data_IF_785387503356
#
_entry.id   IF_785387503356
#
_cell.length_a   1.000
_cell.length_b   1.000
_cell.length_c   1.000
_cell.angle_alpha   90.00
_cell.angle_beta   90.00
_cell.angle_gamma   90.00
#
_symmetry.space_group_name_H-M   'P 1'
#
loop_
_entity.id
_entity.type
_entity.pdbx_description
1 polymer ?
#
# COMPACT_ATOMS: atom_id res chain seq x y z
N UNK A 1 -50.05 21.48 -9.49
CA UNK A 1 -48.33 21.19 -9.09
C UNK A 1 -48.28 20.00 -8.72
N UNK A 2 -48.36 19.24 -9.01
CA UNK A 2 -47.87 17.62 -8.66
C UNK A 2 -46.45 17.20 -8.71
N UNK A 3 -45.95 16.72 -7.43
CA UNK A 3 -44.39 16.42 -7.26
C UNK A 3 -44.02 15.38 -8.60
N UNK A 4 -43.11 15.48 -9.37
CA UNK A 4 -42.84 14.34 -9.84
C UNK A 4 -41.49 13.92 -9.09
N UNK A 5 -42.04 13.03 -8.63
CA UNK A 5 -41.30 11.68 -7.73
C UNK A 5 -40.69 10.88 -9.07
N UNK A 6 -39.80 10.85 -9.33
CA UNK A 6 -39.07 9.99 -10.04
C UNK A 6 -38.88 8.49 -9.30
N UNK A 7 -39.72 7.90 -9.55
CA UNK A 7 -39.58 6.36 -9.42
C UNK A 7 -38.70 5.53 -10.72
N UNK A 8 -37.52 5.88 -10.11
CA UNK A 8 -36.18 4.60 -10.79
C UNK A 8 -37.07 3.11 -10.92
N UNK A 9 -37.95 2.56 -11.69
CA UNK A 9 -38.56 1.13 -12.38
C UNK A 9 -37.02 0.53 -11.85
N UNK A 10 -37.46 -0.51 -10.80
CA UNK A 10 -35.97 -2.01 -10.52
C UNK A 10 -36.33 -3.20 -10.82
N UNK A 11 -37.22 -3.07 -12.12
CA UNK A 11 -37.69 -4.16 -12.83
C UNK A 11 -36.58 -5.15 -13.72
N UNK A 12 -35.34 -4.05 -13.86
CA UNK A 12 -34.58 -4.54 -15.08
C UNK A 12 -32.95 -4.38 -14.14
N UNK A 13 -32.91 -4.68 -13.33
CA UNK A 13 -31.74 -4.85 -12.78
C UNK A 13 -31.62 -6.63 -12.38
N UNK A 14 -30.25 -6.99 -13.46
CA UNK A 14 -29.67 -8.39 -13.97
C UNK A 14 -28.37 -7.71 -12.75
N UNK A 15 -29.09 -8.57 -11.40
CA UNK A 15 -27.84 -9.23 -10.10
C UNK A 15 -26.29 -9.82 -10.56
N UNK A 16 -25.22 -9.93 -11.01
CA UNK A 16 -24.61 -11.37 -11.06
C UNK A 16 -23.64 -10.87 -10.00
N UNK A 17 -23.30 -12.46 -9.20
CA UNK A 17 -22.90 -12.54 -8.15
C UNK A 17 -21.57 -13.07 -8.46
N UNK A 18 -21.28 -12.03 -7.99
CA UNK A 18 -19.29 -12.37 -7.92
C UNK A 18 -18.88 -13.36 -6.75
N UNK A 19 -18.70 -14.38 -6.52
CA UNK A 19 -18.24 -15.78 -5.92
C UNK A 19 -16.88 -14.80 -4.61
N UNK A 20 -16.41 -15.49 -3.73
CA UNK A 20 -15.16 -14.92 -3.44
C UNK A 20 -14.88 -16.38 -2.69
N UNK A 21 -13.27 -16.22 -2.62
CA UNK A 21 -12.51 -17.22 -1.89
C UNK A 21 -12.38 -18.73 -2.69
N UNK A 22 -11.67 -19.67 -2.29
CA UNK A 22 -11.00 -20.57 -2.95
C UNK A 22 -12.05 -21.45 -4.15
N UNK A 23 -13.51 -21.69 -4.00
CA UNK A 23 -14.32 -22.25 -4.52
C UNK A 23 -14.65 -21.62 -6.17
N UNK A 24 -13.49 -19.96 -6.05
CA UNK A 24 -13.79 -19.16 -7.54
C UNK A 24 -12.50 -19.47 -8.24
N UNK A 25 -12.92 -19.66 -9.54
CA UNK A 25 -11.90 -19.59 -10.38
C UNK A 25 -12.15 -18.61 -11.54
N UNK A 26 -11.39 -18.31 -12.01
CA UNK A 26 -11.24 -18.14 -13.47
C UNK A 26 -11.71 -18.48 -14.49
N UNK A 27 -12.62 -19.64 -14.91
CA UNK A 27 -13.43 -20.69 -15.35
C UNK A 27 -14.73 -20.37 -14.96
N UNK A 28 -15.13 -20.48 -13.75
CA UNK A 28 -16.25 -20.29 -12.73
C UNK A 28 -17.06 -19.03 -13.48
N UNK A 29 -15.61 -17.82 -12.62
CA UNK A 29 -16.51 -16.48 -13.22
C UNK A 29 -16.82 -16.91 -14.67
N UNK A 30 -16.52 -16.96 -15.80
CA UNK A 30 -16.67 -17.17 -17.28
C UNK A 30 -17.41 -17.68 -17.42
N UNK A 31 -17.98 -19.13 -17.02
CA UNK A 31 -19.16 -19.28 -16.48
C UNK A 31 -20.24 -18.99 -16.39
N UNK A 32 -20.37 -18.35 -15.43
CA UNK A 32 -21.40 -17.77 -14.49
C UNK A 32 -21.56 -16.63 -15.87
N UNK A 33 -20.27 -15.34 -16.57
CA UNK A 33 -21.15 -14.57 -17.82
C UNK A 33 -21.39 -15.31 -18.72
N UNK A 34 -21.33 -16.46 -19.14
CA UNK A 34 -22.10 -16.84 -20.42
C UNK A 34 -23.39 -17.94 -20.34
N UNK A 35 -23.17 -18.41 -18.51
CA UNK A 35 -24.86 -18.43 -18.46
C UNK A 35 -25.68 -17.43 -18.22
N UNK A 36 -25.08 -15.83 -17.92
CA UNK A 36 -26.38 -14.58 -18.07
C UNK A 36 -26.59 -13.90 -19.39
N UNK A 37 -27.41 -14.72 -19.75
CA UNK A 37 -28.49 -14.66 -21.39
C UNK A 37 -29.40 -13.46 -20.84
N UNK A 38 -28.90 -12.22 -21.04
CA UNK A 38 -30.06 -11.10 -21.12
C UNK A 38 -29.07 -9.51 -22.06
N UNK A 39 -29.17 -9.91 -23.43
CA UNK A 39 -29.04 -8.73 -24.11
C UNK A 39 -29.86 -7.87 -24.03
N UNK A 40 -31.31 -7.66 -22.53
CA UNK A 40 -32.09 -6.52 -22.89
C UNK A 40 -31.84 -5.55 -21.15
N UNK A 41 -31.06 -6.37 -20.64
CA UNK A 41 -30.77 -5.32 -19.23
C UNK A 41 -29.77 -4.30 -19.55
N UNK A 42 -30.24 -3.19 -18.80
CA UNK A 42 -29.75 -1.79 -18.89
C UNK A 42 -28.92 -1.76 -17.75
N UNK A 43 -29.42 -2.72 -16.39
CA UNK A 43 -28.38 -2.14 -15.24
C UNK A 43 -28.25 -3.38 -15.27
N UNK A 44 -26.81 -3.80 -15.00
CA UNK A 44 -25.73 -4.70 -14.45
C UNK A 44 -25.68 -4.34 -13.31
N UNK A 45 -25.84 -5.03 -12.01
CA UNK A 45 -25.14 -5.10 -10.42
C UNK A 45 -24.58 -6.12 -10.51
N UNK A 46 -23.02 -6.26 -10.05
CA UNK A 46 -21.99 -6.70 -9.49
C UNK A 46 -22.22 -7.35 -8.21
N UNK A 47 -22.69 -7.85 -7.54
CA UNK A 47 -22.62 -8.03 -6.17
C UNK A 47 -21.62 -8.83 -5.24
N UNK A 48 -21.04 -8.49 -4.82
CA UNK A 48 -19.73 -10.01 -3.79
C UNK A 48 -18.77 -8.72 -3.09
N UNK A 49 -18.09 -9.62 -2.49
CA UNK A 49 -17.04 -9.09 -1.68
C UNK A 49 -15.86 -7.81 -1.67
N UNK A 50 -16.16 -8.43 -3.07
CA UNK A 50 -14.69 -7.60 -4.41
C UNK A 50 -15.15 -7.76 -6.30
N UNK A 51 -16.16 -6.78 -5.98
CA UNK A 51 -17.09 -6.52 -7.31
C UNK A 51 -15.87 -6.36 -8.47
N UNK A 52 -14.87 -5.71 -7.88
CA UNK A 52 -14.17 -4.57 -9.52
C UNK A 52 -12.82 -5.73 -9.14
N UNK A 53 -12.29 -6.65 -8.79
CA UNK A 53 -10.89 -7.28 -8.79
C UNK A 53 -11.06 -8.45 -9.48
N UNK A 54 -11.28 -8.42 -10.76
CA UNK A 54 -11.19 -9.98 -11.42
C UNK A 54 -9.50 -9.86 -11.55
N UNK A 55 -8.75 -10.43 -10.79
CA UNK A 55 -7.01 -10.31 -10.90
C UNK A 55 -6.77 -11.06 -11.52
N UNK A 56 -7.12 -12.08 -12.44
CA UNK A 56 -6.76 -12.93 -13.37
C UNK A 56 -6.44 -13.07 -14.74
N UNK A 57 -6.78 -12.08 -15.44
CA UNK A 57 -6.62 -11.53 -16.71
C UNK A 57 -6.12 -10.03 -17.04
N UNK A 58 -5.84 -9.13 -15.83
CA UNK A 58 -5.60 -8.01 -16.52
C UNK A 58 -3.67 -8.09 -16.77
N UNK A 59 -3.20 -7.39 -17.52
CA UNK A 59 -2.44 -6.98 -17.35
C UNK A 59 -1.60 -5.97 -16.50
N UNK A 60 -0.42 -5.89 -15.78
CA UNK A 60 -0.38 -5.30 -14.85
C UNK A 60 0.01 -3.67 -15.28
N UNK A 61 0.41 -3.44 -16.78
CA UNK A 61 0.84 -1.99 -17.28
C UNK A 61 -0.88 -1.16 -17.38
N UNK A 62 -1.99 -2.67 -17.84
CA UNK A 62 -3.09 -1.86 -17.77
C UNK A 62 -3.97 -1.24 -16.81
N UNK A 63 -3.89 -2.28 -15.90
CA UNK A 63 -4.58 -1.82 -14.10
C UNK A 63 -3.48 -0.33 -13.80
N UNK A 64 -2.40 -0.54 -14.00
CA UNK A 64 -1.64 0.63 -13.96
C UNK A 64 -2.00 1.96 -14.66
N UNK A 65 -3.20 1.87 -15.75
CA UNK A 65 -3.70 3.48 -16.08
C UNK A 65 -4.86 3.58 -15.04
N UNK A 66 -5.65 2.65 -14.39
CA UNK A 66 -6.39 3.41 -13.59
C UNK A 66 -6.16 4.25 -12.68
N UNK A 67 -5.10 4.05 -12.11
CA UNK A 67 -4.01 4.52 -11.20
C UNK A 67 -3.96 6.24 -11.33
N UNK A 68 -3.87 6.20 -12.87
CA UNK A 68 -3.60 7.66 -13.46
C UNK A 68 -5.16 8.55 -13.37
N UNK A 69 -5.95 7.93 -13.28
CA UNK A 69 -7.60 8.60 -13.43
C UNK A 69 -8.26 8.93 -11.98
N UNK A 70 -7.30 8.59 -10.82
CA UNK A 70 -7.39 7.96 -9.22
C UNK A 70 -6.87 9.26 -8.76
N UNK A 71 -7.39 10.41 -8.41
CA UNK A 71 -7.20 11.55 -7.59
C UNK A 71 -7.87 11.60 -6.70
N UNK A 72 -7.31 12.04 -5.53
CA UNK A 72 -7.36 12.42 -4.03
C UNK A 72 -7.96 13.45 -4.29
N UNK A 73 -9.18 13.55 -3.63
CA UNK A 73 -9.73 14.84 -3.12
C UNK A 73 -9.15 15.62 -2.66
N UNK A 74 -8.88 16.93 -3.26
CA UNK A 74 -8.90 17.86 -2.31
C UNK A 74 -8.23 18.43 -0.56
N UNK A 75 -9.98 17.90 -0.39
CA UNK A 75 -9.64 18.03 1.19
C UNK A 75 -8.85 16.63 1.63
N UNK A 76 -8.70 15.95 1.28
CA UNK A 76 -7.55 14.92 1.84
C UNK A 76 -6.53 14.97 1.95
N UNK A 77 -5.88 15.17 -0.14
CA UNK A 77 -4.76 15.73 -0.24
C UNK A 77 -3.91 16.94 0.77
N UNK A 78 -5.12 18.10 1.02
CA UNK A 78 -4.40 18.89 2.20
C UNK A 78 -4.50 18.46 3.10
N UNK A 79 -5.12 17.17 3.79
CA UNK A 79 -4.78 16.38 4.91
C UNK A 79 -3.50 15.92 5.00
N UNK A 80 -2.74 15.10 3.88
CA UNK A 80 -1.83 14.60 3.40
C UNK A 80 -0.49 15.28 3.28
N UNK A 81 -0.84 16.67 2.61
CA UNK A 81 0.48 17.86 3.16
C UNK A 81 0.46 18.10 4.60
N UNK A 82 -0.33 18.27 5.10
CA UNK A 82 -0.02 18.84 6.71
C UNK A 82 0.69 17.40 7.07
N UNK A 83 0.63 16.33 7.11
CA UNK A 83 1.29 15.19 7.62
C UNK A 83 2.40 15.14 6.94
N UNK A 84 2.91 15.16 5.67
CA UNK A 84 4.18 15.16 5.39
C UNK A 84 4.67 16.33 5.62
N UNK A 85 3.92 17.66 5.97
CA UNK A 85 4.92 18.96 6.20
C UNK A 85 5.52 18.97 7.80
N UNK A 86 4.39 18.13 8.94
CA UNK A 86 5.01 17.61 10.27
C UNK A 86 6.02 16.56 10.13
N UNK A 87 6.11 15.94 9.52
CA UNK A 87 7.19 14.55 9.61
C UNK A 87 9.03 15.66 8.99
N UNK A 88 8.54 16.46 7.88
CA UNK A 88 9.24 17.14 7.30
C UNK A 88 10.12 18.01 8.72
N UNK A 89 9.16 18.54 9.33
CA UNK A 89 9.53 19.59 10.44
C UNK A 89 10.32 18.87 11.43
N UNK A 90 9.96 18.08 11.49
CA UNK A 90 10.39 16.83 12.92
C UNK A 90 12.13 16.00 12.36
N UNK A 91 11.75 16.18 11.79
CA UNK A 91 13.08 15.99 10.62
C UNK A 91 14.10 16.93 10.11
N UNK A 92 13.79 17.92 10.10
CA UNK A 92 14.65 19.29 10.13
C UNK A 92 15.28 19.70 11.68
N UNK A 93 13.94 19.52 12.88
CA UNK A 93 14.68 19.75 14.07
C UNK A 93 15.63 18.68 14.68
N UNK A 94 15.46 17.49 13.97
CA UNK A 94 16.82 16.93 14.24
C UNK A 94 18.29 16.72 13.61
N UNK A 95 18.48 17.71 12.83
CA UNK A 95 19.40 17.88 11.95
C UNK A 95 19.67 19.32 12.69
N UNK A 96 20.91 20.05 13.14
CA UNK A 96 21.29 20.87 13.47
C UNK A 96 21.50 21.86 12.57
N UNK A 97 20.78 22.59 13.37
CA UNK A 97 21.06 24.30 12.56
C UNK A 97 21.32 24.39 10.97
N UNK A 98 21.33 23.61 10.09
CA UNK A 98 21.79 24.09 8.85
C UNK A 98 20.51 23.32 7.44
N UNK A 99 20.41 24.43 6.90
CA UNK A 99 19.37 24.31 6.02
C UNK A 99 17.69 24.39 5.90
N UNK A 100 16.52 25.19 4.76
CA UNK A 100 15.38 25.04 4.75
C UNK A 100 14.65 24.07 5.10
N UNK A 101 13.47 24.11 5.50
CA UNK A 101 12.48 22.80 6.77
C UNK A 101 12.15 22.19 5.37
N UNK A 102 11.74 22.69 4.19
CA UNK A 102 11.13 22.42 3.22
C UNK A 102 11.54 20.26 2.29
N UNK A 103 12.92 20.35 2.76
CA UNK A 103 13.91 19.53 2.58
C UNK A 103 14.39 17.90 2.70
N UNK A 104 13.94 18.13 4.24
CA UNK A 104 14.13 16.92 4.69
C UNK A 104 13.84 15.70 4.41
N UNK A 105 14.39 14.36 4.37
CA UNK A 105 14.38 13.41 3.31
C UNK A 105 13.57 12.56 4.38
N UNK A 106 12.39 11.52 4.14
CA UNK A 106 12.29 10.93 5.01
C UNK A 106 12.08 9.09 4.59
N UNK A 107 11.57 8.35 5.37
CA UNK A 107 11.54 6.93 5.28
C UNK A 107 10.04 6.57 5.38
N UNK A 108 9.33 6.11 4.67
CA UNK A 108 7.93 5.41 5.15
C UNK A 108 7.94 4.27 5.29
N UNK A 109 7.87 3.60 6.53
CA UNK A 109 7.43 2.43 6.92
C UNK A 109 6.10 1.85 7.23
N UNK A 110 5.32 1.12 5.60
CA UNK A 110 3.75 0.67 6.25
C UNK A 110 4.50 -1.03 7.10
N UNK A 111 4.22 -0.78 8.31
CA UNK A 111 4.36 -2.19 9.46
C UNK A 111 2.72 -2.18 9.51
N UNK A 112 2.47 -3.62 8.74
CA UNK A 112 1.83 -4.43 9.25
C UNK A 112 1.87 -5.86 10.19
N UNK A 113 1.67 -5.12 11.61
CA UNK A 113 2.05 -5.85 12.96
C UNK A 113 0.67 -6.14 13.79
N UNK A 114 -0.65 -5.61 13.41
CA UNK A 114 -1.76 -5.82 13.72
C UNK A 114 -2.11 -6.68 14.16
N UNK A 115 -2.64 -7.26 15.20
CA UNK A 115 -2.90 -8.41 15.90
C UNK A 115 -3.57 -9.72 15.06
N UNK A 116 -4.72 -9.30 14.24
CA UNK A 116 -5.70 -9.36 13.17
C UNK A 116 -5.00 -10.35 12.18
N UNK A 117 -3.81 -8.90 11.67
CA UNK A 117 -2.82 -9.70 10.67
C UNK A 117 -1.77 -10.83 11.26
N UNK A 118 -1.41 -10.53 12.31
CA UNK A 118 -0.16 -11.49 12.54
C UNK A 118 -0.75 -13.39 12.92
N UNK A 119 -2.28 -13.01 13.56
CA UNK A 119 -3.09 -14.57 13.30
C UNK A 119 -3.09 -14.94 12.10
N UNK A 120 -3.47 -13.90 11.18
CA UNK A 120 -3.58 -14.46 9.63
C UNK A 120 -2.51 -15.07 8.78
N UNK A 121 -1.34 -13.97 8.89
CA UNK A 121 -0.18 -14.85 8.24
C UNK A 121 0.00 -15.54 8.64
N UNK A 122 0.30 -15.64 10.00
CA UNK A 122 0.87 -16.93 10.67
C UNK A 122 -0.06 -18.11 10.50
N UNK A 123 -1.25 -17.97 9.90
CA UNK A 123 -1.89 -19.46 9.58
C UNK A 123 -1.68 -19.57 8.24
N UNK A 124 -1.58 -18.60 7.54
CA UNK A 124 -1.14 -19.02 6.00
C UNK A 124 0.20 -19.26 5.75
N UNK A 125 0.92 -18.84 6.26
CA UNK A 125 2.53 -19.15 6.27
C UNK A 125 2.56 -20.97 7.01
N UNK A 126 1.83 -21.22 8.12
CA UNK A 126 2.17 -23.05 8.65
C UNK A 126 1.03 -23.79 7.40
N UNK A 127 0.40 -23.51 6.33
CA UNK A 127 -0.49 -23.63 5.49
C UNK A 127 -0.36 -24.11 4.11
N UNK A 128 0.98 -22.66 3.70
CA UNK A 128 1.55 -23.03 2.99
C UNK A 128 2.98 -23.45 2.90
N UNK A 129 3.53 -23.90 3.87
CA UNK A 129 5.03 -23.75 4.40
C UNK A 129 5.83 -23.02 4.33
N UNK A 130 5.91 -21.70 4.41
CA UNK A 130 6.77 -20.73 4.51
C UNK A 130 6.82 -19.78 5.16
N UNK A 131 7.98 -18.99 5.46
CA UNK A 131 8.03 -18.01 6.63
C UNK A 131 8.47 -17.03 5.97
N UNK A 132 8.05 -16.01 5.01
CA UNK A 132 8.28 -14.87 4.23
C UNK A 132 7.26 -14.34 4.26
N UNK A 133 6.21 -14.51 4.77
CA UNK A 133 4.38 -13.46 5.12
C UNK A 133 4.22 -12.68 6.57
N UNK A 134 5.07 -13.01 7.33
CA UNK A 134 4.72 -12.37 8.64
C UNK A 134 6.20 -11.72 8.98
N UNK A 135 5.96 -11.09 9.29
CA UNK A 135 7.41 -10.04 10.28
C UNK A 135 7.41 -9.68 11.32
N UNK A 136 8.09 -10.09 12.78
CA UNK A 136 8.16 -9.23 13.84
C UNK A 136 8.49 -7.95 13.97
N UNK A 137 7.98 -7.37 15.03
CA UNK A 137 8.90 -6.25 15.01
C UNK A 137 10.34 -5.93 15.25
N UNK A 138 11.11 -6.51 15.41
CA UNK A 138 12.25 -7.10 15.53
C UNK A 138 13.05 -7.35 14.62
N UNK A 139 12.25 -7.89 13.65
CA UNK A 139 12.94 -7.98 12.54
C UNK A 139 12.24 -7.03 11.11
N UNK A 140 11.52 -6.21 11.28
CA UNK A 140 11.58 -5.30 10.46
C UNK A 140 12.56 -3.83 10.87
N UNK A 141 12.52 -3.78 12.42
CA UNK A 141 13.63 -2.81 12.63
C UNK A 141 14.75 -2.90 12.10
N UNK A 142 15.50 -4.45 12.23
CA UNK A 142 16.59 -4.78 11.78
C UNK A 142 16.93 -4.64 10.16
N UNK A 143 15.80 -4.77 9.80
CA UNK A 143 15.98 -5.49 8.15
C UNK A 143 16.22 -3.86 7.66
N UNK A 144 14.76 -2.80 7.92
CA UNK A 144 15.35 -1.44 7.54
C UNK A 144 16.59 -0.32 7.96
N UNK A 145 17.27 -0.64 9.29
CA UNK A 145 18.26 -0.54 9.90
C UNK A 145 19.55 -1.21 8.77
N UNK A 146 19.45 -1.71 8.12
CA UNK A 146 20.20 -2.19 6.84
C UNK A 146 20.02 -2.21 5.71
N UNK A 147 19.79 -1.05 5.35
CA UNK A 147 19.05 -0.85 3.92
C UNK A 147 20.24 0.16 3.52
N UNK A 148 21.07 -0.22 2.18
CA UNK A 148 22.21 0.29 2.05
C UNK A 148 22.21 1.64 1.63
N UNK A 149 22.89 2.50 1.89
CA UNK A 149 23.31 3.89 1.73
C UNK A 149 22.07 4.63 2.07
N UNK A 150 20.98 4.44 3.29
CA UNK A 150 20.46 5.19 4.10
C UNK A 150 21.11 5.88 5.16
N UNK A 151 21.17 7.39 4.81
CA UNK A 151 21.83 8.24 5.68
C UNK A 151 21.02 8.69 6.78
N UNK A 152 21.97 8.82 7.84
CA UNK A 152 21.71 9.23 8.92
C UNK A 152 21.84 10.88 9.40
N UNK A 153 21.15 11.44 10.09
CA UNK A 153 19.96 10.69 11.12
C UNK A 153 18.57 11.38 9.72
N UNK A 154 17.81 10.19 9.56
CA UNK A 154 16.75 9.64 9.14
C UNK A 154 15.60 9.97 10.20
N UNK A 155 14.33 10.46 9.28
CA UNK A 155 12.60 10.33 9.91
C UNK A 155 12.12 8.81 9.41
N UNK A 156 11.80 8.09 10.00
CA UNK A 156 11.16 6.83 9.85
C UNK A 156 9.46 7.61 10.40
N UNK A 157 8.73 7.64 8.71
CA UNK A 157 7.55 7.46 9.32
C UNK A 157 6.64 6.11 9.62
N UNK A 158 5.82 6.06 9.90
CA UNK A 158 5.53 4.88 11.09
C UNK A 158 4.04 4.69 10.26
N UNK A 159 3.37 4.17 9.31
CA UNK A 159 1.92 3.98 8.28
C UNK A 159 1.49 2.56 9.03
N UNK A 160 1.11 2.68 10.53
CA UNK A 160 0.27 1.74 10.80
C UNK A 160 -1.07 1.35 11.49
N UNK A 161 -1.75 1.29 11.59
CA UNK A 161 -3.47 1.05 12.44
C UNK A 161 -3.38 1.25 13.86
N UNK A 162 -2.59 2.39 14.14
CA UNK A 162 -2.39 2.62 15.59
C UNK A 162 -3.79 1.59 16.94
N UNK A 163 -4.79 1.70 16.60
CA UNK A 163 -5.55 1.51 16.73
C UNK A 163 -5.52 -0.05 17.19
N UNK A 164 -5.39 -0.68 16.76
CA UNK A 164 -5.44 -2.11 16.50
C UNK A 164 -3.82 -2.79 16.93
N UNK A 165 -2.67 -2.27 17.87
CA UNK A 165 -1.94 -2.46 18.09
C UNK A 165 -1.59 -2.50 19.97
N UNK A 166 -1.33 -3.61 20.04
CA UNK A 166 -1.12 -4.05 21.47
C UNK A 166 -0.07 -3.63 22.45
N UNK A 167 1.17 -3.45 21.40
CA UNK A 167 2.66 -3.11 21.53
C UNK A 167 2.41 -1.20 21.84
N UNK A 168 2.96 -0.46 22.73
CA UNK A 168 2.69 0.71 22.70
C UNK A 168 4.49 0.90 22.32
N UNK A 169 5.18 0.15 22.47
CA UNK A 169 6.75 -0.01 22.08
C UNK A 169 7.43 0.42 20.70
N UNK A 170 6.44 0.34 19.73
CA UNK A 170 6.48 0.40 18.17
C UNK A 170 8.25 1.43 18.06
N UNK A 171 8.17 2.76 18.58
CA UNK A 171 8.79 3.67 18.38
C UNK A 171 10.43 3.10 19.17
N UNK A 172 10.54 1.93 19.64
CA UNK A 172 11.47 1.67 19.98
C UNK A 172 12.21 0.41 19.15
N UNK A 173 13.56 0.43 19.25
CA UNK A 173 14.61 -0.74 18.79
C UNK A 173 15.01 -0.74 17.66
N UNK A 174 15.02 0.62 17.07
CA UNK A 174 15.19 1.46 15.52
C UNK A 174 17.07 1.06 15.76
N UNK A 175 17.45 1.13 14.43
CA UNK A 175 19.21 1.44 14.32
C UNK A 175 19.59 2.94 14.52
N UNK A 176 21.16 3.21 14.89
CA UNK A 176 21.62 4.35 15.09
C UNK A 176 21.36 5.76 14.26
N UNK A 177 20.90 6.38 14.64
CA UNK A 177 20.50 7.69 14.03
C UNK A 177 18.84 7.66 12.87
N UNK A 178 18.30 6.51 13.62
CA UNK A 178 16.64 6.07 12.86
C UNK A 178 15.68 7.04 13.45
N UNK A 179 15.17 8.07 13.41
CA UNK A 179 14.29 8.70 14.54
C UNK A 179 12.67 7.60 13.92
N UNK A 180 12.02 7.22 14.33
CA UNK A 180 10.89 6.89 14.47
C UNK A 180 9.65 7.56 15.06
N UNK A 181 8.80 7.73 13.86
CA UNK A 181 7.42 8.47 14.43
C UNK A 181 6.34 8.40 13.87
N UNK A 182 5.38 8.15 14.94
CA UNK A 182 3.94 7.99 14.81
C UNK A 182 2.96 9.27 14.27
N UNK A 183 1.71 9.10 14.13
CA UNK A 183 0.57 9.50 14.35
C UNK A 183 0.55 10.59 15.67
N UNK A 184 1.00 9.92 16.33
CA UNK A 184 0.65 10.94 17.89
C UNK A 184 2.02 11.84 17.96
N UNK A 185 3.07 11.03 17.83
CA UNK A 185 4.37 11.61 18.22
C UNK A 185 4.53 12.76 16.66
N UNK A 186 3.32 12.85 15.95
CA UNK A 186 3.65 14.07 14.70
C UNK A 186 2.56 14.99 15.23
N UNK A 187 1.89 14.62 16.73
CA UNK A 187 0.24 15.82 16.85
C UNK A 187 -0.37 15.94 15.93
N UNK A 188 -0.62 14.93 14.89
CA UNK A 188 -1.47 14.63 13.69
C UNK A 188 -3.03 13.83 14.02
N UNK A 189 -2.85 13.27 15.01
CA UNK A 189 -4.11 12.20 15.42
C UNK A 189 -5.32 12.67 15.14
N UNK A 190 -5.44 14.00 15.16
CA UNK A 190 -6.60 14.34 15.25
C UNK A 190 -7.41 14.26 13.69
N UNK A 191 -6.48 14.90 12.96
CA UNK A 191 -6.42 15.07 10.90
C UNK A 191 -7.04 13.51 11.13
N UNK A 192 -6.43 12.77 11.14
CA UNK A 192 -7.03 11.01 11.34
C UNK A 192 -8.38 10.64 11.74
N UNK A 193 -8.64 11.17 12.99
CA UNK A 193 -9.74 10.79 13.46
C UNK A 193 -10.90 11.67 13.46
N UNK A 194 -11.41 12.66 12.55
CA UNK A 194 -11.92 12.95 11.32
C UNK A 194 -12.54 12.23 10.59
N UNK A 195 -11.75 11.14 9.97
CA UNK A 195 -11.76 10.55 8.89
C UNK A 195 -12.51 8.67 9.20
N UNK A 196 -13.02 8.51 8.52
CA UNK A 196 -13.52 6.44 8.62
C UNK A 196 -12.10 6.29 7.98
N UNK A 197 -11.82 4.79 8.63
CA UNK A 197 -10.86 3.94 8.47
C UNK A 197 -9.89 3.79 6.70
N UNK A 198 -11.14 3.67 5.82
CA UNK A 198 -10.49 4.14 4.39
C UNK A 198 -9.86 5.63 3.78
N UNK A 199 -10.42 6.44 4.66
CA UNK A 199 -9.62 7.68 4.33
C UNK A 199 -8.90 7.64 4.89
N UNK A 200 -8.48 7.32 6.10
CA UNK A 200 -7.46 7.30 7.11
C UNK A 200 -6.29 6.60 5.74
N UNK A 201 -6.31 5.62 5.83
CA UNK A 201 -5.74 4.58 5.23
C UNK A 201 -5.19 5.13 3.64
N UNK A 202 -5.92 5.81 2.59
CA UNK A 202 -5.59 7.16 1.76
C UNK A 202 -5.12 8.20 2.16
N UNK A 203 -4.91 8.99 3.45
CA UNK A 203 -3.90 9.38 3.84
C UNK A 203 -2.62 9.00 3.59
N UNK A 204 -2.81 7.50 4.78
CA UNK A 204 -1.46 6.91 4.96
C UNK A 204 -0.58 6.43 3.28
N UNK A 205 -1.28 6.26 2.54
CA UNK A 205 -1.16 6.29 1.34
C UNK A 205 -0.39 7.02 0.47
N UNK A 206 -1.38 8.48 0.45
CA UNK A 206 -0.60 9.90 0.03
C UNK A 206 0.97 9.98 0.59
N UNK A 207 0.76 10.04 1.78
CA UNK A 207 2.35 10.34 2.96
C UNK A 207 3.46 8.76 2.09
N UNK A 208 2.95 7.88 2.44
CA UNK A 208 4.17 6.90 1.91
C UNK A 208 4.42 7.35 0.31
N UNK A 209 3.65 7.41 -0.63
CA UNK A 209 3.72 7.49 -2.50
C UNK A 209 4.64 8.87 -1.92
N UNK A 210 4.76 10.01 -1.38
CA UNK A 210 5.40 10.66 -1.24
C UNK A 210 7.04 10.62 -0.44
N UNK A 211 7.58 9.73 0.26
CA UNK A 211 8.63 9.77 0.68
C UNK A 211 9.50 9.51 -0.10
N UNK A 212 10.98 9.83 0.58
CA UNK A 212 11.88 9.19 -0.35
C UNK A 212 12.54 7.47 -0.54
N UNK A 213 11.90 7.31 0.55
CA UNK A 213 11.92 5.58 0.92
C UNK A 213 10.52 5.50 0.97
N UNK A 214 10.37 3.84 0.64
CA UNK A 214 9.12 3.00 0.94
C UNK A 214 9.76 1.75 1.39
N UNK A 215 9.24 1.56 2.34
CA UNK A 215 9.50 0.15 2.98
C UNK A 215 7.79 -0.20 2.92
N UNK A 216 7.46 -1.84 2.81
CA UNK A 216 6.33 -2.64 2.96
C UNK A 216 6.20 -3.77 3.08
N UNK A 217 5.03 -4.12 3.25
CA UNK A 217 5.09 -5.71 3.43
C UNK A 217 4.62 -6.43 2.21
N UNK A 218 5.58 -7.50 1.13
CA UNK A 218 4.77 -7.45 -0.12
C UNK A 218 2.99 -8.78 -0.26
N UNK A 219 3.09 -8.79 0.98
CA UNK A 219 1.62 -9.34 1.00
C UNK A 219 0.29 -8.80 1.95
N UNK A 220 0.86 -7.13 1.80
CA UNK A 220 0.12 -6.15 1.95
C UNK A 220 -0.54 -5.85 0.12
N UNK A 221 -2.16 -5.77 0.43
CA UNK A 221 -2.40 -5.27 -0.87
C UNK A 221 -2.22 -3.38 -0.63
N UNK A 222 -2.15 -2.44 0.70
CA UNK A 222 -1.53 -1.25 0.77
C UNK A 222 -0.24 -0.90 -0.03
N UNK A 223 0.55 -1.35 0.61
CA UNK A 223 2.00 -1.41 0.31
C UNK A 223 2.27 -2.10 -1.12
N UNK A 224 1.36 -3.12 -1.89
CA UNK A 224 1.62 -3.33 -3.09
C UNK A 224 1.04 -2.26 -4.06
N UNK A 225 -0.41 -1.93 -3.68
CA UNK A 225 -0.70 -0.54 -4.77
C UNK A 225 0.82 0.78 -4.10
N UNK A 226 1.15 1.46 -3.11
CA UNK A 226 1.94 2.14 -3.13
C UNK A 226 3.23 1.95 -4.49
N UNK A 227 3.87 0.53 -4.27
CA UNK A 227 4.62 0.52 -4.98
C UNK A 227 4.42 0.43 -6.35
N UNK A 228 2.97 0.09 -6.59
CA UNK A 228 2.74 -0.18 -8.17
C UNK A 228 2.99 1.39 -8.54
N UNK A 229 1.93 2.72 -8.08
CA UNK A 229 2.23 3.88 -8.36
C UNK A 229 3.17 4.24 -8.36
N UNK A 230 4.42 4.03 -7.19
CA UNK A 230 5.89 4.51 -7.17
C UNK A 230 6.53 3.71 -8.67
N UNK A 231 6.47 2.60 -8.72
CA UNK A 231 6.82 2.07 -10.34
C UNK A 231 6.52 3.16 -11.23
N UNK A 232 5.29 2.85 -11.51
CA UNK A 232 4.47 3.71 -12.43
C UNK A 232 5.71 5.26 -12.97
N UNK A 233 5.39 5.90 -11.80
CA UNK A 233 6.17 6.99 -11.95
C UNK A 233 7.43 7.16 -12.26
N UNK A 234 8.29 6.33 -11.68
CA UNK A 234 9.65 5.68 -12.26
C UNK A 234 9.57 5.41 -13.35
N UNK A 235 8.91 4.74 -13.90
CA UNK A 235 8.91 4.81 -15.37
C UNK A 235 8.80 5.98 -16.27
N UNK A 236 7.46 6.26 -16.00
CA UNK A 236 7.09 7.81 -17.46
C UNK A 236 8.37 8.55 -17.13
N UNK A 237 9.24 8.34 -16.02
CA UNK A 237 10.61 9.88 -15.45
C UNK A 237 11.64 8.65 -16.68
N UNK A 238 11.26 7.86 -17.18
CA UNK A 238 12.27 6.52 -18.10
C UNK A 238 13.61 6.06 -17.58
N UNK A 239 13.37 5.82 -15.77
CA UNK A 239 13.67 4.73 -15.14
C UNK A 239 13.69 3.63 -15.35
N UNK A 240 14.43 2.70 -16.01
CA UNK A 240 14.54 1.42 -16.62
C UNK A 240 14.71 0.41 -15.67
N UNK A 241 15.90 0.51 -14.50
CA UNK A 241 16.17 -0.20 -13.70
C UNK A 241 15.89 0.17 -12.57
N UNK A 242 14.57 -0.10 -12.03
CA UNK A 242 14.88 0.68 -10.45
C UNK A 242 15.11 0.11 -8.74
N UNK A 243 16.08 -0.96 -9.92
CA UNK A 243 16.52 -2.07 -8.14
C UNK A 243 17.77 -2.29 -7.87
N UNK A 244 18.83 -0.45 -8.40
CA UNK A 244 20.00 -0.95 -8.18
C UNK A 244 19.73 -1.27 -6.33
N UNK A 245 21.58 -1.38 -6.41
CA UNK A 245 22.17 -1.46 -4.92
C UNK A 245 22.32 -0.44 -4.57
N UNK A 246 21.84 0.34 -3.21
CA UNK A 246 21.89 1.74 -3.19
C UNK A 246 20.57 2.71 -3.33
N UNK A 247 21.06 4.22 -2.10
CA UNK A 247 20.22 5.04 -3.12
C UNK A 247 19.97 5.79 -4.10
N UNK A 248 21.14 4.81 -5.11
CA UNK A 248 21.41 5.20 -6.79
C UNK A 248 19.95 5.67 -7.31
N UNK A 249 19.10 4.79 -7.53
CA UNK A 249 17.10 5.40 -7.75
C UNK A 249 16.48 6.25 -7.09
N UNK A 250 15.85 7.15 -8.14
CA UNK A 250 15.12 7.99 -7.05
C UNK A 250 13.63 7.32 -6.89
N UNK A 251 13.17 7.14 -5.54
CA UNK A 251 11.72 6.48 -5.30
C UNK A 251 12.52 4.89 -4.94
N UNK A 252 13.58 4.71 -3.95
CA UNK A 252 13.75 3.24 -3.62
C UNK A 252 11.93 2.45 -3.25
N UNK A 253 12.00 1.64 -3.16
CA UNK A 253 10.63 0.58 -2.54
C UNK A 253 11.09 -0.69 -1.75
N UNK A 254 11.05 -1.23 -0.95
CA UNK A 254 11.92 -2.70 -0.47
C UNK A 254 10.57 -3.61 0.18
N UNK A 255 10.43 -4.71 0.15
CA UNK A 255 9.43 -5.47 0.72
C UNK A 255 10.44 -6.13 2.49
N UNK A 256 10.02 -5.34 3.57
CA UNK A 256 10.96 -6.02 4.71
C UNK A 256 10.53 -7.31 4.90
N UNK A 257 9.38 -7.48 4.73
CA UNK A 257 9.13 -9.43 4.75
C UNK A 257 10.34 -10.76 4.10
N UNK A 258 10.98 -9.80 3.25
CA UNK A 258 11.91 -10.85 2.21
C UNK A 258 13.18 -10.37 2.60
N UNK A 259 13.96 -11.30 2.91
CA UNK A 259 15.21 -11.15 3.42
C UNK A 259 16.41 -10.44 1.93
N UNK A 260 16.45 -9.09 1.90
CA UNK A 260 17.18 -8.85 0.94
C UNK A 260 19.02 -8.99 1.17
N UNK A 261 20.01 -8.17 0.40
CA UNK A 261 21.25 -8.13 0.77
C UNK A 261 21.78 -7.65 2.07
N UNK A 262 22.94 -8.09 2.78
CA UNK A 262 23.19 -7.07 3.60
C UNK A 262 22.56 -7.56 5.24
N UNK A 263 21.31 -8.52 4.97
CA UNK A 263 20.11 -8.83 5.86
C UNK A 263 19.29 -7.25 6.24
N UNK A 264 19.26 -6.97 5.22
CA UNK A 264 17.97 -5.55 4.80
C UNK A 264 16.77 -6.79 4.23
N UNK A 265 15.90 -5.41 3.76
CA UNK A 265 14.65 -5.84 3.44
C UNK A 265 15.13 -6.01 1.80
N UNK A 266 14.54 -6.65 0.85
CA UNK A 266 14.08 -6.99 -0.56
C UNK A 266 14.04 -5.71 -0.78
N UNK A 267 15.19 -5.30 -2.10
CA UNK A 267 14.05 -4.29 -3.08
C UNK A 267 12.89 -4.77 -3.89
N UNK A 268 12.05 -3.89 -3.86
CA UNK A 268 11.03 -4.37 -4.92
C UNK A 268 10.22 -2.86 -5.31
N UNK A 269 10.16 -3.23 -7.17
CA UNK A 269 9.80 -2.49 -8.08
C UNK A 269 8.45 -3.47 -8.89
N UNK A 270 7.43 -3.08 -8.95
CA UNK A 270 6.18 -3.49 -10.27
C UNK A 270 6.92 -3.86 -11.54
N UNK A 271 6.87 -4.97 -11.54
CA UNK A 271 6.78 -5.58 -13.36
C UNK A 271 5.48 -5.35 -14.19
N UNK A 272 5.81 -4.29 -15.32
CA UNK A 272 4.76 -4.12 -15.68
C UNK A 272 4.66 -4.89 -17.31
N UNK A 273 5.47 -5.78 -17.70
CA UNK A 273 5.60 -6.72 -18.31
C UNK A 273 4.86 -8.14 -17.86
N UNK A 274 4.20 -8.07 -16.68
CA UNK A 274 3.37 -9.15 -16.12
C UNK A 274 2.14 -9.28 -16.55
N UNK A 275 1.62 -9.76 -17.43
CA UNK A 275 0.46 -10.17 -18.05
C UNK A 275 -1.16 -10.47 -17.01
N UNK A 276 -0.33 -10.88 -15.73
CA UNK A 276 -1.48 -11.19 -14.32
C UNK A 276 -1.24 -9.91 -13.30
N UNK A 277 -2.37 -9.89 -12.41
CA UNK A 277 -2.02 -8.86 -11.44
C UNK A 277 -1.48 -9.81 -10.05
N UNK A 278 -1.18 -11.10 -10.67
CA UNK A 278 -0.86 -11.79 -9.06
C UNK A 278 0.39 -11.29 -8.52
N UNK A 279 1.58 -10.80 -9.59
CA UNK A 279 2.58 -10.06 -8.94
C UNK A 279 2.18 -8.30 -8.03
N UNK A 280 1.73 -8.10 -8.18
CA UNK A 280 0.74 -6.76 -7.51
C UNK A 280 -0.61 -7.64 -6.56
N UNK A 281 -0.81 -8.87 -6.32
CA UNK A 281 -2.00 -9.21 -5.73
C UNK A 281 -1.80 -9.70 -3.96
N UNK A 282 -2.86 -9.36 -3.03
CA UNK A 282 -3.00 -10.25 -2.15
C UNK A 282 -2.44 -11.29 -2.08
N UNK A 283 -1.68 -11.53 -1.39
CA UNK A 283 -1.15 -12.78 -0.73
C UNK A 283 0.63 -13.32 -1.55
N UNK A 284 0.74 -12.68 -2.61
CA UNK A 284 2.19 -12.79 -3.13
C UNK A 284 3.42 -12.62 -2.76
N UNK A 285 4.64 -13.35 -2.86
CA UNK A 285 5.47 -12.73 -2.72
C UNK A 285 6.57 -12.70 -4.12
N UNK A 286 5.66 -12.16 -5.07
CA UNK A 286 6.28 -12.53 -6.30
C UNK A 286 6.54 -11.07 -6.13
N UNK A 287 7.63 -10.95 -6.10
CA UNK A 287 8.31 -9.55 -6.33
C UNK A 287 9.45 -9.32 -7.20
N UNK A 288 9.46 -8.04 -8.28
CA UNK A 288 10.79 -7.94 -9.17
C UNK A 288 11.66 -7.09 -9.07
N UNK A 289 12.64 -7.10 -9.73
CA UNK A 289 13.81 -6.07 -9.86
C UNK A 289 14.47 -6.76 -10.82
#
# INVERSE_FOLDING_TARGET
>A
MKSLDLCVDFSDIVTVQKGSGRRWTPERDLDQLHNLKHDESETIRVAGKNPFLWHDHWPVKDYAQVFECLVLVEEFSNEADKVVAKIREFGSKSKSKSKSNIDSPYVAVHMRIEKDWMIHCKKLEQRSNVSEICSSKNEITSRVSNIPGLKTPTVLYLAVADALLEDRSILNGWGPGLHPVEKKKLGVVEIYKNHPYLIQSAIDYEVCLRADVFVGNSYSTFSSLVVLERSRKMVKMGVKRGCGIGMNVKWPSFAYNLKGEFGGPRPWMTDFLDSSLQAISYGSNNISC
#
